data_IF_635044297610
#
_entry.id   IF_635044297610
#
_cell.length_a   1.000
_cell.length_b   1.000
_cell.length_c   1.000
_cell.angle_alpha   90.00
_cell.angle_beta   90.00
_cell.angle_gamma   90.00
#
_symmetry.space_group_name_H-M   'P 1'
#
loop_
_entity.id
_entity.type
_entity.pdbx_description
1 polymer ?
#
# COMPACT_ATOMS: atom_id res chain seq x y z
N UNK A 1 -9.83 4.04 -41.00
CA UNK A 1 -11.09 5.10 -40.28
C UNK A 1 -11.39 4.21 -39.28
N UNK A 2 -11.45 3.23 -39.28
CA UNK A 2 -12.06 1.88 -38.43
C UNK A 2 -11.62 1.63 -36.45
N UNK A 3 -10.19 2.07 -37.01
CA UNK A 3 -9.19 1.87 -35.48
C UNK A 3 -8.71 2.87 -35.31
N UNK A 4 -9.52 3.89 -35.35
CA UNK A 4 -9.70 4.89 -34.36
C UNK A 4 -10.81 5.16 -33.86
N UNK A 5 -11.75 4.83 -34.00
CA UNK A 5 -12.76 4.83 -33.69
C UNK A 5 -13.39 3.80 -32.51
N UNK A 6 -12.59 2.09 -33.07
CA UNK A 6 -12.30 0.92 -32.22
C UNK A 6 -11.66 1.53 -30.66
N UNK A 7 -10.51 2.09 -31.02
CA UNK A 7 -9.55 3.04 -30.12
C UNK A 7 -10.18 3.94 -28.95
N UNK A 8 -10.92 4.62 -29.60
CA UNK A 8 -11.87 5.71 -28.70
C UNK A 8 -13.26 5.07 -27.72
N UNK A 9 -13.56 3.97 -28.62
CA UNK A 9 -14.58 3.40 -27.71
C UNK A 9 -14.35 2.45 -26.57
N UNK A 10 -12.48 2.16 -26.87
CA UNK A 10 -12.19 0.83 -25.40
C UNK A 10 -12.23 2.22 -24.71
N UNK A 11 -11.28 3.17 -24.65
CA UNK A 11 -10.87 4.12 -23.84
C UNK A 11 -12.08 4.98 -23.19
N UNK A 12 -13.55 5.01 -23.99
CA UNK A 12 -14.81 5.43 -23.26
C UNK A 12 -15.17 4.18 -22.14
N UNK A 13 -15.05 2.89 -22.43
CA UNK A 13 -15.28 1.98 -21.79
C UNK A 13 -14.82 1.36 -20.75
N UNK A 14 -13.18 1.86 -20.85
CA UNK A 14 -12.40 1.63 -19.82
C UNK A 14 -12.65 3.24 -19.03
N UNK A 15 -12.75 3.92 -19.09
CA UNK A 15 -13.16 5.09 -18.49
C UNK A 15 -15.03 5.21 -17.39
N UNK A 16 -15.79 4.43 -18.06
CA UNK A 16 -16.76 3.73 -17.81
C UNK A 16 -16.85 3.17 -16.64
N UNK A 17 -15.87 2.11 -16.84
CA UNK A 17 -15.98 1.57 -15.46
C UNK A 17 -14.60 2.24 -14.39
N UNK A 18 -14.16 3.03 -14.28
CA UNK A 18 -13.73 3.93 -12.77
C UNK A 18 -14.92 4.45 -11.77
N UNK A 19 -15.96 4.54 -12.27
CA UNK A 19 -16.57 5.25 -11.60
C UNK A 19 -17.20 4.21 -10.10
N UNK A 20 -17.40 2.60 -10.49
CA UNK A 20 -17.77 1.42 -9.86
C UNK A 20 -16.64 1.17 -8.67
N UNK A 21 -15.36 1.59 -8.87
CA UNK A 21 -14.12 1.50 -7.88
C UNK A 21 -14.04 2.06 -6.86
N UNK A 22 -15.08 3.42 -6.64
CA UNK A 22 -15.20 4.10 -5.55
C UNK A 22 -16.14 3.90 -4.36
N UNK A 23 -17.02 2.83 -4.44
CA UNK A 23 -17.76 2.57 -3.53
C UNK A 23 -17.30 1.61 -2.66
N UNK A 24 -16.36 0.93 -3.42
CA UNK A 24 -15.84 -0.30 -2.07
C UNK A 24 -15.31 0.47 -0.72
N UNK A 25 -15.60 1.34 -0.45
CA UNK A 25 -14.42 1.88 1.08
C UNK A 25 -15.95 1.27 2.29
N UNK A 26 -15.54 0.28 2.34
CA UNK A 26 -15.86 -0.38 3.38
C UNK A 26 -14.46 -0.06 4.53
N UNK A 27 -14.93 0.78 5.73
CA UNK A 27 -14.28 0.76 6.66
C UNK A 27 -13.44 -0.10 7.28
N UNK A 28 -12.33 -0.42 6.60
CA UNK A 28 -11.63 -1.84 6.97
C UNK A 28 -10.36 -0.77 7.94
N UNK A 29 -10.84 -1.12 9.50
CA UNK A 29 -9.33 -0.94 10.00
C UNK A 29 -8.30 -1.78 10.18
N UNK A 30 -7.13 -0.91 8.97
CA UNK A 30 -5.96 -1.40 8.53
C UNK A 30 -4.92 -1.32 9.49
N UNK A 31 -5.38 -0.43 10.75
CA UNK A 31 -4.22 -0.02 11.73
C UNK A 31 -4.96 -0.81 13.11
N UNK A 32 -4.34 -1.71 14.03
CA UNK A 32 -4.86 -1.74 15.02
C UNK A 32 -4.12 -1.20 16.21
N UNK A 33 -3.08 -0.56 16.38
CA UNK A 33 -2.06 0.32 17.11
C UNK A 33 -2.75 1.66 17.64
N UNK A 34 -3.03 1.44 19.35
CA UNK A 34 -3.74 2.45 19.98
C UNK A 34 -2.50 3.96 19.34
N UNK A 35 -1.33 3.82 19.09
CA UNK A 35 -0.40 4.70 18.80
C UNK A 35 -0.74 5.64 17.24
N UNK A 36 -1.89 4.86 16.55
CA UNK A 36 -2.18 5.57 15.35
C UNK A 36 -3.23 6.31 15.48
N UNK A 37 -3.91 6.33 16.73
CA UNK A 37 -5.11 7.18 16.96
C UNK A 37 -4.67 9.01 16.92
N UNK A 38 -3.58 9.63 16.97
CA UNK A 38 -3.02 10.86 17.45
C UNK A 38 -1.94 10.82 16.19
N UNK A 39 -2.24 12.11 15.37
CA UNK A 39 -1.44 13.28 14.38
C UNK A 39 -1.71 11.94 12.97
N UNK A 40 -0.91 11.83 12.40
CA UNK A 40 -0.84 11.29 10.87
C UNK A 40 -0.86 9.71 10.85
N UNK A 41 -1.04 9.08 11.80
CA UNK A 41 -1.09 7.76 12.39
C UNK A 41 0.30 6.70 11.82
N UNK A 42 0.55 5.38 11.74
CA UNK A 42 1.52 5.04 11.55
C UNK A 42 2.03 5.16 10.00
N UNK A 43 3.29 5.29 9.99
CA UNK A 43 3.29 5.78 8.32
C UNK A 43 4.18 4.63 7.78
N UNK A 44 3.90 3.91 6.70
CA UNK A 44 4.91 3.01 5.58
C UNK A 44 5.93 3.40 5.19
N UNK A 45 6.52 2.95 5.23
CA UNK A 45 8.25 2.56 4.63
C UNK A 45 8.07 2.71 3.24
N UNK A 46 8.52 3.81 2.91
CA UNK A 46 8.54 4.57 1.82
C UNK A 46 9.52 3.08 0.52
N UNK A 47 9.09 2.82 -0.64
CA UNK A 47 9.79 1.70 -1.45
C UNK A 47 8.72 0.81 -1.58
N UNK A 48 9.23 0.10 -2.67
CA UNK A 48 8.08 -1.11 -3.40
C UNK A 48 7.79 -2.50 -2.10
N UNK A 49 7.42 -3.07 -2.33
CA UNK A 49 7.67 -4.42 -1.06
C UNK A 49 8.72 -5.47 -1.08
N UNK A 50 9.39 -5.36 -2.44
CA UNK A 50 10.68 -6.02 -2.26
C UNK A 50 11.75 -5.21 -2.07
N UNK A 51 11.69 -3.53 -1.77
CA UNK A 51 12.80 -2.68 -1.38
C UNK A 51 12.49 -2.61 0.20
N UNK A 52 11.46 -3.05 0.55
CA UNK A 52 11.28 -3.18 1.92
C UNK A 52 11.93 -4.28 2.65
N UNK A 53 11.49 -5.88 2.04
CA UNK A 53 11.66 -6.97 2.08
C UNK A 53 13.73 -7.42 2.37
N UNK A 54 14.29 -6.27 1.73
CA UNK A 54 15.62 -5.94 1.80
C UNK A 54 15.87 -4.80 2.95
N UNK A 55 15.07 -4.73 3.95
CA UNK A 55 15.47 -3.33 4.74
C UNK A 55 15.25 -1.98 4.80
N UNK A 56 14.56 -1.82 3.26
CA UNK A 56 14.48 -0.44 2.62
C UNK A 56 15.82 0.15 1.83
N UNK A 57 16.56 -1.16 1.46
CA UNK A 57 17.79 -1.00 0.56
C UNK A 57 17.48 -0.66 -1.00
N UNK A 58 17.94 0.69 -1.72
CA UNK A 58 17.53 1.27 -2.82
C UNK A 58 17.60 2.31 -3.33
N UNK A 59 18.35 3.42 -2.27
CA UNK A 59 18.48 4.68 -2.13
C UNK A 59 19.59 4.42 -3.54
N UNK A 60 20.85 3.69 -3.55
CA UNK A 60 21.81 3.53 -4.59
C UNK A 60 21.75 2.48 -5.25
N UNK A 61 20.54 1.63 -5.64
CA UNK A 61 20.59 -0.01 -6.17
C UNK A 61 19.87 0.64 -7.95
N UNK A 62 20.29 0.71 -8.65
CA UNK A 62 20.02 -0.05 -9.81
C UNK A 62 19.57 -0.88 -10.49
N UNK A 63 18.43 -1.19 -10.80
CA UNK A 63 18.36 -2.79 -11.01
C UNK A 63 17.72 -2.85 -12.57
N UNK A 64 17.97 -3.81 -13.61
CA UNK A 64 17.23 -3.93 -14.56
C UNK A 64 15.96 -4.91 -15.05
N UNK A 65 15.42 -5.29 -13.83
CA UNK A 65 14.26 -6.19 -13.64
C UNK A 65 13.61 -5.59 -12.34
N UNK A 66 13.69 -5.02 -11.25
CA UNK A 66 12.68 -4.42 -10.37
C UNK A 66 13.00 -2.92 -10.45
N UNK A 67 11.66 -2.26 -9.72
CA UNK A 67 11.46 -1.06 -10.05
C UNK A 67 11.47 -0.52 -8.73
N UNK A 68 12.21 0.61 -8.56
CA UNK A 68 13.36 1.02 -7.74
C UNK A 68 12.59 2.20 -7.67
N UNK A 69 11.39 2.57 -6.40
CA UNK A 69 10.50 3.90 -6.08
C UNK A 69 11.37 4.76 -5.42
N UNK A 70 12.80 4.52 -4.74
CA UNK A 70 13.49 5.43 -3.84
C UNK A 70 14.73 6.03 -5.00
N UNK A 71 14.88 5.28 -6.21
CA UNK A 71 15.92 6.26 -6.71
C UNK A 71 15.33 6.54 -7.80
N UNK A 72 15.15 7.88 -8.64
CA UNK A 72 14.43 7.80 -10.08
C UNK A 72 15.42 8.01 -10.54
N UNK A 73 16.68 7.97 -10.66
CA UNK A 73 17.88 7.65 -11.48
C UNK A 73 17.95 6.14 -11.80
N UNK A 74 17.46 5.38 -11.69
CA UNK A 74 17.27 3.89 -11.66
C UNK A 74 16.42 3.37 -12.82
N UNK A 75 15.18 4.69 -12.87
CA UNK A 75 14.25 3.99 -14.18
C UNK A 75 14.74 3.70 -15.59
N UNK A 76 16.27 4.84 -15.82
CA UNK A 76 16.58 4.45 -17.12
C UNK A 76 17.71 3.14 -16.78
N UNK A 77 17.88 2.34 -15.92
CA UNK A 77 18.56 1.30 -15.76
C UNK A 77 17.68 0.03 -16.79
N UNK A 78 16.46 0.00 -16.61
CA UNK A 78 15.69 -1.04 -17.26
C UNK A 78 16.52 -1.16 -19.12
N UNK A 79 16.51 -2.35 -19.57
CA UNK A 79 16.50 -2.31 -20.90
C UNK A 79 15.64 -1.54 -21.64
N UNK A 80 16.29 -0.84 -22.81
CA UNK A 80 15.01 -0.37 -23.61
C UNK A 80 13.70 -0.56 -24.26
N UNK A 81 12.62 -0.70 -24.50
CA UNK A 81 11.21 -0.68 -24.27
C UNK A 81 10.97 -1.95 -23.88
N UNK A 82 10.98 -2.15 -22.77
CA UNK A 82 10.48 -2.40 -21.74
C UNK A 82 9.94 -1.86 -20.79
N UNK A 83 8.67 -2.51 -20.17
CA UNK A 83 8.15 -2.43 -18.93
C UNK A 83 8.15 -3.18 -17.99
N UNK A 84 8.14 -2.37 -16.59
CA UNK A 84 8.62 -2.67 -15.48
C UNK A 84 6.85 -2.27 -14.76
N UNK A 85 6.37 -3.65 -13.85
CA UNK A 85 5.13 -3.69 -13.16
C UNK A 85 5.73 -3.90 -12.24
N UNK A 86 5.76 -3.35 -10.63
CA UNK A 86 5.41 -4.00 -9.00
C UNK A 86 3.67 -3.68 -8.89
N UNK A 87 3.05 -5.11 -8.36
CA UNK A 87 2.40 -5.14 -7.06
C UNK A 87 2.31 -5.31 -6.16
N UNK A 88 2.31 -4.78 -4.86
CA UNK A 88 2.61 -5.18 -3.39
C UNK A 88 1.55 -5.22 -2.93
N UNK A 89 1.39 -6.30 -2.15
CA UNK A 89 0.55 -6.80 -0.83
C UNK A 89 1.03 -7.35 0.14
N UNK A 90 0.52 -6.60 1.45
CA UNK A 90 1.44 -6.97 2.46
C UNK A 90 0.51 -7.20 3.65
N UNK A 91 0.53 -8.35 4.84
CA UNK A 91 -0.27 -9.12 5.69
C UNK A 91 0.69 -8.53 6.82
N UNK A 92 -0.15 -8.09 7.87
CA UNK A 92 -0.12 -8.21 8.76
C UNK A 92 -0.52 -8.82 10.48
N UNK A 93 0.32 -9.12 11.28
CA UNK A 93 -0.21 -9.67 12.25
C UNK A 93 -0.09 -8.68 13.51
N UNK A 94 -0.92 -8.14 14.57
CA UNK A 94 -0.71 -7.76 14.87
C UNK A 94 -1.07 -8.40 16.64
N UNK A 95 -0.24 -8.39 17.77
CA UNK A 95 -0.40 -9.01 18.99
C UNK A 95 -0.51 -7.41 20.44
N UNK A 96 -1.45 -7.25 20.73
CA UNK A 96 -1.63 -6.70 22.00
C UNK A 96 -1.86 -7.50 23.05
N UNK A 97 -0.96 -7.01 23.84
CA UNK A 97 -0.98 -7.78 25.74
C UNK A 97 -1.60 -6.40 26.54
N UNK A 98 -2.59 -6.62 27.06
CA UNK A 98 -2.82 -5.53 28.39
C UNK A 98 -2.97 -6.58 29.62
N UNK A 99 -2.83 -6.07 30.89
CA UNK A 99 -2.95 -6.22 32.03
C UNK A 99 -3.98 -5.03 32.64
N UNK A 100 -5.25 -5.73 33.01
CA UNK A 100 -5.74 -5.03 33.55
C UNK A 100 -6.58 -5.40 35.02
N UNK A 101 -6.41 -5.32 35.92
CA UNK A 101 -6.78 -5.96 37.23
C UNK A 101 -6.05 -6.89 37.49
N UNK A 102 -4.54 -7.20 37.49
CA UNK A 102 -3.93 -8.38 37.36
C UNK A 102 -4.60 -9.69 36.48
N UNK A 103 -5.31 -9.08 35.50
CA UNK A 103 -5.76 -10.29 34.24
C UNK A 103 -4.99 -10.02 33.08
N UNK A 104 -4.30 -10.67 32.73
CA UNK A 104 -3.77 -10.45 31.34
C UNK A 104 -4.33 -10.55 29.95
N UNK A 105 -5.15 -9.88 29.67
CA UNK A 105 -5.48 -9.88 28.21
C UNK A 105 -4.80 -9.94 26.66
N UNK A 106 -4.93 -11.20 26.18
CA UNK A 106 -4.36 -11.14 24.55
C UNK A 106 -5.44 -10.53 23.80
N UNK A 107 -5.26 -10.18 22.82
CA UNK A 107 -5.29 -10.10 21.41
C UNK A 107 -4.93 -9.82 20.38
N UNK A 108 -5.25 -11.05 19.02
CA UNK A 108 -4.52 -10.89 17.77
C UNK A 108 -5.30 -10.54 16.77
N UNK A 109 -4.33 -9.66 15.81
CA UNK A 109 -5.46 -9.02 14.69
C UNK A 109 -4.74 -9.33 13.53
N UNK A 110 -5.09 -9.53 12.44
CA UNK A 110 -5.22 -10.35 11.31
C UNK A 110 -5.52 -9.01 10.36
N UNK A 111 -4.32 -8.01 9.62
CA UNK A 111 -4.72 -7.44 8.53
C UNK A 111 -4.22 -7.85 6.99
N UNK A 112 -4.57 -7.09 5.71
CA UNK A 112 -4.38 -7.80 4.80
C UNK A 112 -4.18 -5.80 3.98
N UNK A 113 -3.54 -5.53 3.62
CA UNK A 113 -3.46 -4.35 3.11
C UNK A 113 -2.75 -4.13 1.53
N UNK A 114 -3.27 -2.94 0.96
CA UNK A 114 -2.86 -2.75 -0.15
C UNK A 114 -1.17 -2.08 0.29
N UNK A 115 -0.26 -2.73 -0.49
CA UNK A 115 1.04 -2.05 -0.36
C UNK A 115 1.24 -0.86 -1.12
N UNK A 116 1.62 -1.44 -2.50
CA UNK A 116 2.34 -0.23 -3.43
C UNK A 116 1.44 -1.46 -4.68
N UNK A 117 1.11 -0.25 -6.03
CA UNK A 117 1.57 -0.03 -7.34
C UNK A 117 2.39 0.30 -7.88
N UNK A 118 2.95 -0.04 -8.47
CA UNK A 118 4.38 1.05 -9.27
C UNK A 118 5.00 0.78 -11.31
N UNK A 119 4.66 1.26 -11.69
CA UNK A 119 5.86 1.50 -12.75
C UNK A 119 6.80 2.42 -13.88
N UNK A 120 7.65 1.15 -13.95
CA UNK A 120 9.23 2.14 -15.10
C UNK A 120 8.94 1.96 -16.59
N UNK A 121 9.47 2.28 -16.93
CA UNK A 121 9.82 2.06 -18.15
C UNK A 121 10.56 3.49 -18.57
N UNK A 122 12.12 2.96 -19.44
CA UNK A 122 12.80 3.39 -19.67
C UNK A 122 12.27 4.55 -21.47
N UNK A 123 12.43 5.55 -21.30
CA UNK A 123 12.07 6.22 -22.91
C UNK A 123 12.92 6.98 -23.40
N UNK A 124 13.73 7.10 -23.21
CA UNK A 124 15.60 7.26 -23.92
C UNK A 124 16.73 6.88 -23.01
N UNK A 125 18.06 6.19 -23.73
CA UNK A 125 19.08 5.77 -23.01
C UNK A 125 19.15 6.32 -21.59
N UNK A 126 19.29 7.78 -21.15
CA UNK A 126 19.07 8.35 -20.16
C UNK A 126 18.09 8.61 -19.44
N UNK A 127 16.69 9.16 -19.98
CA UNK A 127 15.38 9.03 -19.52
C UNK A 127 14.80 8.07 -19.33
N UNK A 128 14.18 7.95 -17.62
CA UNK A 128 13.06 6.62 -17.82
C UNK A 128 11.83 7.89 -16.88
N UNK A 129 10.72 7.08 -17.22
CA UNK A 129 9.36 7.53 -16.28
C UNK A 129 9.38 6.26 -15.29
N UNK A 130 8.66 6.87 -13.98
CA UNK A 130 8.07 5.49 -13.28
C UNK A 130 6.75 6.52 -12.67
N UNK A 131 5.80 6.00 -12.31
CA UNK A 131 4.61 6.13 -11.83
C UNK A 131 4.48 5.10 -10.49
N UNK A 132 3.97 5.39 -9.14
CA UNK A 132 3.05 5.01 -8.22
C UNK A 132 2.69 5.32 -7.45
N UNK A 133 1.78 4.43 -6.77
CA UNK A 133 0.86 4.54 -6.03
C UNK A 133 1.27 3.87 -4.81
N UNK A 134 1.43 4.57 -3.57
CA UNK A 134 1.57 4.15 -2.47
C UNK A 134 0.82 4.55 -1.57
N UNK A 135 0.15 3.97 -0.30
CA UNK A 135 -0.29 4.34 0.89
C UNK A 135 0.47 5.01 1.75
N UNK A 136 0.41 6.03 2.36
CA UNK A 136 1.61 7.32 2.87
C UNK A 136 0.96 6.77 4.71
N UNK A 137 0.26 6.71 5.37
CA UNK A 137 0.07 6.24 6.42
C UNK A 137 -1.32 5.68 6.34
N UNK A 138 -1.27 4.36 7.51
CA UNK A 138 -2.99 3.99 8.44
C UNK A 138 -2.70 4.46 9.57
N UNK A 139 -4.75 4.78 9.24
CA UNK A 139 -4.93 5.29 10.92
C UNK A 139 -5.99 4.26 11.64
N UNK A 140 -6.28 3.99 12.39
CA UNK A 140 -7.38 3.20 12.67
C UNK A 140 -6.78 2.30 14.13
N UNK A 141 -7.96 2.54 15.07
CA UNK A 141 -8.13 2.00 16.29
C UNK A 141 -9.30 1.57 17.16
N UNK A 142 -9.37 0.43 17.39
CA UNK A 142 -10.66 -0.53 17.92
C UNK A 142 -10.61 -0.35 19.66
N UNK A 143 -11.41 0.53 20.21
CA UNK A 143 -11.52 -0.01 21.69
C UNK A 143 -13.25 -0.41 21.89
N UNK A 144 -12.84 -2.06 21.99
CA UNK A 144 -14.04 -2.35 22.99
C UNK A 144 -13.94 -2.59 24.26
N UNK A 145 -15.24 -1.50 24.88
CA UNK A 145 -15.41 -1.35 26.66
C UNK A 145 -16.59 -2.80 26.56
N UNK A 146 -16.00 -3.63 27.83
CA UNK A 146 -17.04 -4.15 27.94
C UNK A 146 -17.49 -3.80 29.23
N UNK A 147 -18.39 -3.32 29.56
CA UNK A 147 -18.67 -2.92 30.94
C UNK A 147 -19.07 -4.36 31.42
N UNK A 148 -18.80 -4.87 31.99
CA UNK A 148 -19.76 -5.70 32.94
C UNK A 148 -20.30 -4.96 34.02
N UNK A 149 -21.71 -5.06 33.46
CA UNK A 149 -22.40 -4.39 34.92
C UNK A 149 -23.28 -5.30 35.61
N UNK A 150 -22.13 -4.74 36.65
CA UNK A 150 -23.04 -5.69 37.55
C UNK A 150 -23.76 -5.38 37.92
N UNK A 151 -24.55 -6.31 38.39
CA UNK A 151 -26.79 -5.41 38.80
C UNK A 151 -26.40 -5.87 40.06
N UNK A 152 -25.38 -5.99 40.82
CA UNK A 152 -25.40 -5.52 42.52
C UNK A 152 -24.65 -4.87 43.32
N UNK A 153 -23.86 -3.89 42.35
CA UNK A 153 -23.67 -2.40 43.01
C UNK A 153 -24.94 -1.26 43.38
#
# INVERSE_FOLDING_TARGET
MQVKNTLIKLVVAAAAMFPFAVSAQTSSINAFSPYTMYGIGEQNTPGTLQMRSMGGAGVAMRSVSTVNLLNPAAYSAAPQKTFLFNFGLEGQNYYNAQTVGGVGKRTAYNTFNFHDIAFQMPVAKRLGLGFSLTPYSSVGYRTKYTHDYDPSD
#
